data_IF_245913954658
#
_entry.id   IF_245913954658
#
_cell.length_a   1.000
_cell.length_b   1.000
_cell.length_c   1.000
_cell.angle_alpha   90.00
_cell.angle_beta   90.00
_cell.angle_gamma   90.00
#
_symmetry.space_group_name_H-M   'P 1'
#
loop_
_entity.id
_entity.type
_entity.pdbx_description
1 polymer ?
#
# COMPACT_ATOMS: atom_id res chain seq x y z
N UNK A 1 -16.28 -3.24 -4.14
CA UNK A 1 -15.43 -1.89 -4.49
C UNK A 1 -16.51 -0.78 -4.47
N UNK A 2 -17.84 -0.47 -5.00
CA UNK A 2 -18.73 0.18 -4.80
C UNK A 2 -19.22 0.73 -3.55
N UNK A 3 -19.38 0.04 -3.02
CA UNK A 3 -19.39 0.24 -1.10
C UNK A 3 -18.46 0.83 -0.39
N UNK A 4 -17.16 0.40 -0.96
CA UNK A 4 -15.70 0.87 0.07
C UNK A 4 -15.32 2.33 -0.01
N UNK A 5 -15.85 2.84 -1.60
CA UNK A 5 -15.61 3.83 -2.27
C UNK A 5 -16.81 5.09 -2.25
N UNK A 6 -17.79 4.64 -1.57
CA UNK A 6 -18.83 5.77 -1.24
C UNK A 6 -18.44 6.57 0.13
N UNK A 7 -17.85 6.10 0.94
CA UNK A 7 -17.28 6.68 1.98
C UNK A 7 -16.04 7.66 1.49
N UNK A 8 -15.58 7.22 0.33
CA UNK A 8 -14.21 8.30 -0.05
C UNK A 8 -14.36 9.40 -0.39
N UNK A 9 -15.86 9.77 -0.80
CA UNK A 9 -15.87 11.18 -0.81
C UNK A 9 -15.95 12.05 0.17
N UNK A 10 -15.56 12.00 1.17
CA UNK A 10 -14.97 12.72 2.57
C UNK A 10 -13.74 12.86 2.61
N UNK A 11 -12.78 12.22 1.52
CA UNK A 11 -11.37 12.75 1.33
C UNK A 11 -11.19 13.82 0.74
N UNK A 12 -10.26 14.69 0.57
CA UNK A 12 -9.87 15.71 0.28
C UNK A 12 -8.46 15.14 -0.87
N UNK A 13 -7.87 13.66 -0.57
CA UNK A 13 -7.64 13.35 -1.80
C UNK A 13 -7.04 11.61 -1.31
N UNK A 14 -6.82 11.07 -2.17
CA UNK A 14 -6.52 9.21 -2.29
C UNK A 14 -5.50 9.14 -2.75
N UNK A 15 -4.51 8.44 -1.84
CA UNK A 15 -3.11 8.07 -2.53
C UNK A 15 -3.17 6.39 -2.43
N UNK A 16 -3.11 6.09 -3.92
CA UNK A 16 -3.15 4.57 -3.88
C UNK A 16 -1.88 3.95 -4.79
N UNK A 17 -1.73 3.63 -4.44
CA UNK A 17 -0.15 2.70 -5.13
C UNK A 17 -0.36 0.91 -5.61
N UNK A 18 0.18 1.04 -7.09
CA UNK A 18 -0.27 -0.07 -7.58
C UNK A 18 1.28 -0.58 -8.42
N UNK A 19 1.33 -1.69 -9.00
CA UNK A 19 2.70 -2.27 -9.65
C UNK A 19 2.36 -1.40 -11.05
N UNK A 20 1.20 -1.42 -12.03
CA UNK A 20 1.82 -0.81 -12.93
C UNK A 20 0.39 0.14 -13.16
N UNK A 21 0.13 0.97 -11.76
CA UNK A 21 -0.52 2.04 -12.25
C UNK A 21 -0.31 2.95 -12.96
N UNK A 22 0.64 3.07 -13.89
CA UNK A 22 1.11 3.81 -14.65
C UNK A 22 0.48 3.78 -16.01
N UNK A 23 0.51 2.51 -15.99
CA UNK A 23 -0.11 1.59 -17.28
C UNK A 23 -2.02 1.73 -17.47
N UNK A 24 -2.72 1.88 -16.13
CA UNK A 24 -4.13 1.94 -15.84
C UNK A 24 -4.47 3.08 -15.84
N UNK A 25 -3.83 3.86 -15.53
CA UNK A 25 -4.18 5.41 -14.85
C UNK A 25 -4.67 6.16 -16.35
N UNK A 26 -3.92 5.99 -17.50
CA UNK A 26 -4.30 6.25 -18.55
C UNK A 26 -5.58 6.16 -19.00
N UNK A 27 -6.25 5.16 -19.07
CA UNK A 27 -7.74 5.02 -19.10
C UNK A 27 -8.54 4.57 -18.24
N UNK A 28 -8.39 5.19 -16.79
CA UNK A 28 -8.75 4.96 -15.56
C UNK A 28 -10.35 5.59 -15.49
N UNK A 29 -10.12 6.84 -16.09
CA UNK A 29 -11.34 8.00 -15.48
C UNK A 29 -12.16 7.56 -17.02
N UNK A 30 -11.83 7.29 -17.94
CA UNK A 30 -12.84 6.51 -19.09
C UNK A 30 -14.06 5.69 -18.80
N UNK A 31 -12.84 4.42 -18.22
CA UNK A 31 -13.48 3.29 -18.27
C UNK A 31 -14.68 3.65 -16.49
N UNK A 32 -14.39 3.89 -16.24
CA UNK A 32 -14.85 4.53 -14.43
C UNK A 32 -16.25 5.50 -15.15
N UNK A 33 -16.39 6.32 -16.31
CA UNK A 33 -17.43 6.71 -16.97
C UNK A 33 -18.76 5.98 -17.93
N UNK A 34 -17.60 4.89 -18.25
CA UNK A 34 -18.43 3.82 -18.93
C UNK A 34 -19.01 3.15 -18.48
N UNK A 35 -18.53 2.76 -16.89
CA UNK A 35 -18.75 1.53 -16.53
C UNK A 35 -19.64 2.08 -14.85
N UNK A 36 -19.77 2.26 -14.34
CA UNK A 36 -19.49 3.37 -13.33
C UNK A 36 -19.63 5.06 -13.06
N UNK A 37 -20.78 5.59 -13.88
CA UNK A 37 -20.78 6.73 -14.15
C UNK A 37 -20.63 7.31 -12.79
N UNK A 38 -21.72 6.73 -11.56
CA UNK A 38 -22.19 7.69 -10.34
C UNK A 38 -20.61 7.27 -9.57
N UNK A 39 -18.93 7.03 -9.93
CA UNK A 39 -18.31 7.14 -9.27
C UNK A 39 -17.22 7.92 -10.41
N UNK A 40 -17.07 8.52 -11.34
CA UNK A 40 -16.42 8.98 -12.15
C UNK A 40 -15.80 10.23 -11.66
N UNK A 41 -16.46 11.24 -10.95
CA UNK A 41 -15.79 11.77 -10.63
C UNK A 41 -14.92 11.79 -9.33
N UNK A 42 -15.05 10.29 -8.49
CA UNK A 42 -14.13 9.88 -7.36
C UNK A 42 -12.64 9.49 -8.40
N UNK A 43 -12.39 9.45 -9.10
CA UNK A 43 -10.97 9.22 -9.59
C UNK A 43 -10.45 10.50 -10.08
N UNK A 44 -10.46 12.03 -9.60
CA UNK A 44 -10.66 12.83 -9.94
C UNK A 44 -9.80 13.31 -8.46
N UNK A 45 -10.19 12.77 -7.82
CA UNK A 45 -9.90 12.49 -6.11
C UNK A 45 -8.64 11.58 -5.80
N UNK A 46 -8.30 10.53 -6.68
CA UNK A 46 -7.29 9.46 -6.46
C UNK A 46 -6.11 9.82 -7.20
N UNK A 47 -5.04 9.60 -6.70
CA UNK A 47 -3.29 9.93 -7.09
C UNK A 47 -3.31 8.39 -7.19
N UNK A 48 -2.54 7.85 -8.22
CA UNK A 48 -1.74 6.67 -8.74
C UNK A 48 -0.45 6.93 -8.79
N UNK A 49 0.33 6.12 -8.06
CA UNK A 49 1.27 5.97 -7.97
C UNK A 49 1.99 4.56 -8.01
N UNK A 50 3.38 4.16 -8.30
CA UNK A 50 3.90 2.69 -8.38
C UNK A 50 5.43 2.29 -7.04
N UNK A 51 5.16 1.52 -6.27
CA UNK A 51 5.61 1.13 -5.59
C UNK A 51 7.04 1.69 -5.69
N UNK A 52 8.15 1.94 -4.94
CA UNK A 52 9.78 2.17 -4.96
C UNK A 52 10.22 1.23 -5.65
N UNK A 53 10.04 -0.32 -5.41
CA UNK A 53 10.89 -1.60 -5.53
C UNK A 53 10.42 -1.78 -7.18
N UNK A 54 8.87 -1.58 -7.82
CA UNK A 54 8.64 -1.49 -8.85
C UNK A 54 9.11 -0.34 -9.95
N UNK A 55 9.10 0.37 -9.72
CA UNK A 55 9.36 1.71 -10.63
C UNK A 55 10.69 1.29 -11.37
N UNK A 56 11.46 0.73 -10.83
CA UNK A 56 13.23 0.45 -11.74
C UNK A 56 12.25 -0.13 -12.94
N UNK A 57 11.65 -0.99 -12.82
CA UNK A 57 11.03 -1.84 -13.96
C UNK A 57 10.16 -0.96 -14.85
N UNK A 58 10.12 0.49 -14.88
CA UNK A 58 9.39 1.03 -15.55
C UNK A 58 10.15 2.17 -16.36
N UNK A 59 9.53 2.37 -17.06
CA UNK A 59 10.37 3.29 -18.12
C UNK A 59 10.40 4.56 -17.41
N UNK A 60 11.69 5.28 -18.19
CA UNK A 60 12.37 6.70 -17.50
C UNK A 60 11.62 7.65 -16.74
N UNK A 61 10.19 8.03 -17.92
CA UNK A 61 9.32 8.73 -17.54
C UNK A 61 8.38 8.54 -16.15
N UNK A 62 8.20 7.34 -15.81
CA UNK A 62 7.39 6.96 -14.77
C UNK A 62 8.26 7.13 -13.24
N UNK A 63 9.51 7.03 -13.24
CA UNK A 63 10.03 7.23 -12.35
C UNK A 63 10.28 8.66 -11.38
N UNK A 64 9.53 9.30 -12.24
CA UNK A 64 9.32 10.87 -11.79
C UNK A 64 8.21 11.21 -11.49
N UNK A 65 6.95 10.38 -12.54
CA UNK A 65 5.96 11.03 -12.65
C UNK A 65 4.89 9.82 -11.32
N UNK A 66 5.37 8.80 -11.13
CA UNK A 66 4.35 8.18 -10.62
C UNK A 66 5.13 7.90 -9.78
N UNK A 67 6.38 8.73 -8.36
CA UNK A 67 7.18 8.21 -7.51
C UNK A 67 6.79 8.83 -6.24
N UNK A 68 6.79 7.81 -5.16
CA UNK A 68 6.08 8.40 -4.19
C UNK A 68 7.14 9.42 -3.65
N UNK A 69 8.23 9.42 -3.75
CA UNK A 69 9.15 10.68 -3.78
C UNK A 69 9.04 12.19 -3.95
N UNK A 70 8.35 12.26 -4.97
CA UNK A 70 7.77 13.54 -5.46
C UNK A 70 6.69 13.89 -5.40
N UNK A 71 5.62 13.07 -4.53
CA UNK A 71 4.35 13.41 -4.63
C UNK A 71 4.13 14.13 -3.16
N UNK A 72 4.17 15.05 -3.00
CA UNK A 72 3.69 16.22 -1.87
C UNK A 72 2.27 15.46 -0.98
N UNK A 73 2.98 15.25 -0.35
CA UNK A 73 1.96 14.28 1.04
C UNK A 73 1.94 12.48 1.18
N UNK A 74 2.76 12.49 0.52
CA UNK A 74 3.16 11.20 0.29
C UNK A 74 3.91 10.29 1.04
N UNK A 75 4.36 11.16 2.56
CA UNK A 75 5.16 10.94 3.70
C UNK A 75 6.35 10.08 3.27
N UNK A 76 6.55 9.30 3.73
CA UNK A 76 8.28 8.52 3.79
C UNK A 76 7.90 6.70 3.49
N UNK A 77 6.96 6.71 2.62
CA UNK A 77 7.01 5.22 2.36
C UNK A 77 7.10 5.09 1.28
N UNK A 78 7.65 3.20 0.79
CA UNK A 78 8.32 2.81 -0.15
C UNK A 78 7.14 2.10 -0.61
N UNK A 79 5.54 2.35 -0.11
CA UNK A 79 4.84 1.48 -0.64
C UNK A 79 4.35 -0.18 -1.02
N UNK A 80 5.41 -0.61 -1.32
CA UNK A 80 5.52 -2.20 -1.01
C UNK A 80 4.67 -2.86 0.31
N UNK A 81 4.56 -2.47 1.44
CA UNK A 81 4.12 -2.95 2.73
C UNK A 81 2.69 -4.38 2.57
N UNK A 82 1.97 -4.13 1.19
CA UNK A 82 0.95 -5.12 1.33
C UNK A 82 1.84 -6.32 0.73
N UNK A 83 2.92 -6.31 -0.43
CA UNK A 83 3.42 -7.72 -1.26
C UNK A 83 4.78 -8.02 -0.26
N UNK A 84 5.05 -7.52 0.79
CA UNK A 84 6.28 -8.06 1.15
C UNK A 84 5.71 -9.28 2.14
N UNK A 85 4.39 -8.89 3.20
CA UNK A 85 3.79 -10.57 3.72
C UNK A 85 4.02 -11.33 2.96
N UNK A 86 3.92 -11.26 1.41
CA UNK A 86 3.22 -12.39 0.32
C UNK A 86 4.43 -13.67 0.51
N UNK A 87 5.34 -13.05 0.75
CA UNK A 87 6.70 -14.66 1.12
C UNK A 87 5.83 -15.15 2.26
N UNK A 88 5.81 -14.55 3.26
CA UNK A 88 5.43 -15.15 4.55
C UNK A 88 3.62 -16.07 4.43
N UNK A 89 2.66 -15.12 4.11
CA UNK A 89 1.52 -15.60 4.05
C UNK A 89 1.00 -16.58 3.08
N UNK A 90 2.11 -16.77 1.68
CA UNK A 90 2.23 -17.91 0.90
C UNK A 90 2.62 -19.57 1.63
N UNK A 91 3.38 -19.09 2.66
CA UNK A 91 3.64 -20.12 3.53
C UNK A 91 2.59 -21.33 4.07
N UNK A 92 1.71 -20.27 4.53
CA UNK A 92 0.21 -21.25 4.64
C UNK A 92 -0.82 -21.77 4.09
N UNK A 93 -0.27 -21.68 2.61
CA UNK A 93 -0.97 -22.06 1.28
C UNK A 93 -0.89 -23.90 1.45
N UNK A 94 -0.02 -24.38 2.11
CA UNK A 94 -0.13 -26.00 2.20
C UNK A 94 -0.62 -26.52 3.31
N UNK A 95 -0.82 -25.95 4.75
CA UNK A 95 -1.86 -26.20 5.76
C UNK A 95 -2.86 -26.14 5.59
N UNK A 96 -3.38 -24.86 4.82
CA UNK A 96 -5.00 -24.35 4.33
C UNK A 96 -5.57 -25.18 3.65
N UNK A 97 -4.52 -25.87 2.79
CA UNK A 97 -5.92 -26.42 1.33
C UNK A 97 -6.61 -27.19 2.03
N UNK A 98 -6.58 -28.10 3.03
CA UNK A 98 -7.32 -29.46 3.07
C UNK A 98 -8.38 -28.66 4.39
N UNK A 99 -8.36 -27.72 4.91
CA UNK A 99 -9.64 -27.14 5.42
C UNK A 99 -10.72 -26.79 5.56
N UNK A 100 -11.28 -27.06 6.32
CA UNK A 100 -12.92 -26.29 5.82
C UNK A 100 -13.03 -25.62 5.96
N UNK A 101 -14.19 -24.90 4.70
CA UNK A 101 -13.98 -23.16 4.81
C UNK A 101 -13.92 -22.36 6.15
N UNK A 102 -14.74 -22.55 7.13
CA UNK A 102 -14.78 -21.70 8.31
C UNK A 102 -13.57 -22.10 8.73
N UNK A 103 -12.92 -22.86 9.47
CA UNK A 103 -11.32 -22.98 10.10
C UNK A 103 -10.24 -22.67 8.77
N UNK A 104 -10.23 -22.57 7.65
CA UNK A 104 -9.05 -22.26 6.40
C UNK A 104 -9.41 -20.40 6.69
N UNK A 105 -10.40 -20.03 7.12
CA UNK A 105 -10.78 -18.30 7.51
C UNK A 105 -10.54 -18.18 8.71
N UNK A 106 -10.73 -18.72 9.90
CA UNK A 106 -10.08 -18.54 11.22
C UNK A 106 -8.52 -18.52 10.79
N UNK A 107 -8.08 -19.46 10.36
CA UNK A 107 -6.69 -19.99 10.50
C UNK A 107 -5.32 -18.66 9.77
N UNK A 108 -6.32 -18.72 8.65
CA UNK A 108 -5.73 -17.46 7.89
C UNK A 108 -5.38 -15.84 8.53
N UNK A 109 -6.83 -15.91 9.15
CA UNK A 109 -7.30 -14.36 10.12
C UNK A 109 -6.09 -14.74 11.41
N UNK A 110 -5.85 -15.91 12.17
CA UNK A 110 -4.87 -15.85 12.89
C UNK A 110 -3.43 -15.59 12.62
N UNK A 111 -2.54 -16.25 11.32
CA UNK A 111 -1.67 -16.17 10.63
C UNK A 111 -1.36 -14.65 10.41
N UNK A 112 -2.54 -13.46 9.94
CA UNK A 112 -2.42 -12.33 9.93
C UNK A 112 -2.03 -11.53 10.65
N UNK A 113 -3.07 -11.61 12.03
CA UNK A 113 -3.11 -11.32 13.03
C UNK A 113 -1.62 -11.37 13.74
N UNK A 114 -1.28 -12.46 13.87
CA UNK A 114 -0.11 -12.99 14.07
C UNK A 114 1.09 -11.49 13.64
N UNK A 115 1.70 -11.37 12.34
CA UNK A 115 2.08 -10.85 11.96
C UNK A 115 1.76 -9.13 12.03
N UNK A 116 0.64 -8.88 12.60
CA UNK A 116 0.71 -7.30 12.78
C UNK A 116 1.37 -7.47 14.40
N UNK A 117 0.75 -8.36 15.28
CA UNK A 117 1.48 -8.75 16.51
C UNK A 117 3.03 -8.04 16.66
N UNK A 118 3.57 -9.06 15.38
CA UNK A 118 5.04 -9.01 15.24
C UNK A 118 5.76 -7.54 15.03
N UNK A 119 4.88 -6.84 13.95
CA UNK A 119 5.20 -5.56 13.50
C UNK A 119 5.33 -4.47 14.98
N UNK A 120 3.76 -4.96 15.68
CA UNK A 120 4.15 -4.07 16.65
C UNK A 120 5.04 -4.10 17.96
N UNK A 121 5.70 -5.19 17.87
CA UNK A 121 6.93 -5.68 18.78
C UNK A 121 7.96 -5.18 17.91
N UNK A 122 7.84 -5.26 16.44
CA UNK A 122 9.43 -4.43 16.46
C UNK A 122 9.43 -3.05 15.86
N UNK A 123 8.10 -1.98 16.13
CA UNK A 123 8.08 -0.64 16.35
C UNK A 123 8.96 -0.28 17.69
N UNK A 124 8.81 -0.85 18.86
CA UNK A 124 9.61 -0.61 20.20
C UNK A 124 10.98 -0.65 20.01
N UNK A 125 11.43 -1.80 19.23
CA UNK A 125 13.08 -1.75 18.92
C UNK A 125 13.72 -0.93 18.03
N UNK A 126 12.92 -0.56 17.51
CA UNK A 126 12.94 0.30 16.30
C UNK A 126 13.13 1.77 16.42
N UNK A 127 12.02 2.23 17.53
CA UNK A 127 12.26 3.35 18.20
C UNK A 127 13.13 3.93 19.28
N UNK A 128 13.59 2.73 19.68
CA UNK A 128 14.51 3.15 21.02
C UNK A 128 16.01 3.35 20.82
N UNK A 129 16.31 3.45 19.54
CA UNK A 129 17.57 3.59 19.22
C UNK A 129 17.79 5.69 19.09
N UNK A 130 16.75 6.26 18.95
CA UNK A 130 16.62 7.66 19.28
C UNK A 130 17.52 7.87 20.46
N UNK A 131 18.07 7.91 20.66
CA UNK A 131 19.09 8.12 22.02
C UNK A 131 20.06 9.42 21.32
N UNK A 132 19.66 10.65 21.17
CA UNK A 132 20.66 12.08 20.97
C UNK A 132 21.73 11.53 21.03
N UNK A 133 22.71 11.77 20.14
CA UNK A 133 23.88 12.11 19.79
C UNK A 133 23.96 13.44 20.09
N UNK A 134 24.04 14.38 21.41
CA UNK A 134 24.10 15.75 21.84
C UNK A 134 25.27 16.16 21.57
N UNK A 135 25.45 16.40 20.14
CA UNK A 135 27.09 17.41 19.65
C UNK A 135 27.41 18.67 20.81
N UNK A 136 28.24 18.17 21.31
CA UNK A 136 28.80 19.71 22.30
C UNK A 136 29.98 20.14 21.59
N UNK A 137 29.21 21.73 20.92
CA UNK A 137 30.05 22.84 20.40
C UNK A 137 30.90 23.09 21.22
N UNK A 138 32.42 23.08 21.49
CA UNK A 138 32.91 23.42 22.33
C UNK A 138 33.55 24.54 21.90
N UNK A 139 33.82 25.67 22.28
CA UNK A 139 34.32 26.84 21.91
C UNK A 139 35.50 26.92 21.46
#
# INVERSE_FOLDING_TARGET
>A
MHHSIQGAKFFQRILQTYDVACQYYVNLKARFADNFPDLADFIDLMRLLVPKMHLDGHKVDCRYRFSLNYFKGAGRGHGEGIEASWAESKQSGGSTRQMNHGHRHDTLNDFHNYWNWTKLQGLGTSFLFSKSSSHTITR
#
